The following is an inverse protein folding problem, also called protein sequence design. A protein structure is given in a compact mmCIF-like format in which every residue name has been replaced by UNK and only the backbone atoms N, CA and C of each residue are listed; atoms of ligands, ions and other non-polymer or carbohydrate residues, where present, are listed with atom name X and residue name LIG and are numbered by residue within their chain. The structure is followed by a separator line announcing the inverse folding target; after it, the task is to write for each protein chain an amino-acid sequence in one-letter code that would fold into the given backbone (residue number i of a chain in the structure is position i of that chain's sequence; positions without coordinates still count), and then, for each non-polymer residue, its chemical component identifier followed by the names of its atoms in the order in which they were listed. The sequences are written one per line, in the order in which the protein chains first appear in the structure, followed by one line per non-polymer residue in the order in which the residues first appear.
data_IF_867889627841
#
_entry.id   IF_867889627841
#
_cell.length_a   1.000
_cell.length_b   1.000
_cell.length_c   1.000
_cell.angle_alpha   90.00
_cell.angle_beta   90.00
_cell.angle_gamma   90.00
#
_symmetry.space_group_name_H-M   'P 1'
#
loop_
_entity.id
_entity.type
_entity.pdbx_description
1 polymer ?
#
# COMPACT_ATOMS: atom_id res chain seq x y z
N UNK A 1 16.57 -21.39 7.54
CA UNK A 1 16.86 -20.96 6.33
C UNK A 1 15.99 -19.20 6.06
N UNK A 2 14.54 -19.54 6.39
CA UNK A 2 13.95 -18.23 6.68
C UNK A 2 14.37 -17.05 7.53
N UNK A 3 14.56 -17.05 8.30
CA UNK A 3 14.96 -16.17 9.35
C UNK A 3 17.10 -15.43 8.94
N UNK A 4 17.48 -16.65 8.09
CA UNK A 4 18.61 -16.64 7.61
C UNK A 4 18.80 -15.31 6.26
N UNK A 5 17.56 -15.49 5.42
CA UNK A 5 17.53 -14.73 4.49
C UNK A 5 16.39 -13.48 4.71
N UNK A 6 15.60 -13.38 5.86
CA UNK A 6 15.01 -12.27 7.05
C UNK A 6 16.04 -11.37 7.05
N UNK A 7 17.12 -12.06 8.10
CA UNK A 7 17.94 -11.11 8.11
C UNK A 7 19.06 -10.66 7.41
N UNK A 8 19.54 -11.45 6.06
CA UNK A 8 19.95 -10.69 5.09
C UNK A 8 19.73 -9.98 4.47
N UNK A 9 18.15 -9.57 3.99
CA UNK A 9 17.41 -8.72 3.54
C UNK A 9 17.28 -7.44 4.28
N UNK A 10 17.29 -7.22 5.75
CA UNK A 10 16.64 -6.45 6.53
C UNK A 10 17.70 -5.20 6.08
N UNK A 11 18.86 -5.37 5.83
CA UNK A 11 19.49 -3.95 5.11
C UNK A 11 18.73 -3.23 4.33
N UNK A 12 17.73 -4.19 3.04
CA UNK A 12 17.24 -3.66 2.13
C UNK A 12 16.16 -3.00 2.25
N UNK A 13 15.32 -3.28 3.78
CA UNK A 13 13.70 -2.62 4.27
C UNK A 13 12.94 -3.63 3.04
N UNK A 14 12.84 -4.76 2.44
CA UNK A 14 11.98 -4.78 1.19
C UNK A 14 10.58 -5.29 2.01
N UNK A 15 9.83 -4.78 0.87
CA UNK A 15 8.55 -4.81 1.31
C UNK A 15 7.53 -6.23 0.77
N UNK A 16 8.27 -7.37 0.50
CA UNK A 16 8.50 -8.47 0.15
C UNK A 16 9.52 -9.01 -0.22
N UNK A 17 9.46 -10.15 0.38
CA UNK A 17 10.36 -11.34 0.26
C UNK A 17 9.86 -12.47 -0.78
N UNK A 18 10.66 -13.09 -1.89
CA UNK A 18 10.27 -14.19 -2.39
C UNK A 18 11.26 -14.99 -2.48
N UNK A 19 11.00 -16.42 -2.68
CA UNK A 19 12.07 -17.86 -2.36
C UNK A 19 11.34 -18.44 -3.94
N UNK A 20 12.25 -19.15 -4.53
CA UNK A 20 11.85 -20.05 -5.23
C UNK A 20 12.77 -21.44 -5.29
N UNK A 21 12.12 -22.62 -5.84
CA UNK A 21 12.92 -23.66 -5.85
C UNK A 21 12.62 -24.23 -7.36
N UNK A 22 13.06 -24.82 -7.92
CA UNK A 22 13.18 -25.57 -8.64
C UNK A 22 13.64 -26.79 -8.91
N UNK A 23 12.77 -27.56 -9.48
CA UNK A 23 13.00 -29.54 -8.81
C UNK A 23 12.69 -30.49 -9.80
N UNK A 24 13.01 -31.22 -10.61
CA UNK A 24 12.71 -32.51 -11.38
C UNK A 24 11.94 -33.41 -10.79
N UNK A 25 10.56 -33.57 -11.24
CA UNK A 25 9.65 -34.54 -10.59
C UNK A 25 9.40 -35.59 -11.61
N UNK A 26 8.83 -36.65 -11.20
CA UNK A 26 8.51 -37.63 -12.33
C UNK A 26 6.83 -37.98 -11.81
N UNK A 27 6.34 -37.65 -12.76
CA UNK A 27 4.45 -38.12 -12.38
C UNK A 27 4.27 -38.76 -13.45
N UNK A 28 3.48 -40.15 -12.99
CA UNK A 28 2.79 -40.90 -14.36
C UNK A 28 3.92 -41.51 -15.01
N UNK A 29 5.48 -41.38 -14.89
CA UNK A 29 6.46 -41.92 -15.33
C UNK A 29 7.18 -40.61 -17.18
N UNK A 30 5.85 -39.56 -16.98
CA UNK A 30 6.59 -38.40 -17.31
C UNK A 30 8.10 -38.03 -16.70
N UNK A 31 8.45 -37.00 -17.32
CA UNK A 31 9.26 -36.03 -16.55
C UNK A 31 8.65 -34.59 -16.22
N UNK A 32 8.79 -34.06 -15.47
CA UNK A 32 8.15 -32.60 -15.39
C UNK A 32 9.37 -31.90 -14.40
N UNK A 33 9.17 -30.44 -14.59
CA UNK A 33 9.97 -29.82 -13.96
C UNK A 33 8.57 -29.08 -12.88
N UNK A 34 9.01 -28.76 -11.80
CA UNK A 34 7.95 -28.32 -10.65
C UNK A 34 8.46 -26.87 -10.09
N UNK A 35 8.39 -25.68 -10.24
CA UNK A 35 8.49 -24.74 -9.56
C UNK A 35 7.68 -24.54 -8.38
N UNK A 36 8.33 -24.30 -7.46
CA UNK A 36 7.34 -23.88 -5.77
C UNK A 36 8.17 -22.96 -5.09
N UNK A 37 7.41 -21.49 -5.23
CA UNK A 37 7.45 -20.24 -4.39
C UNK A 37 6.65 -20.40 -3.11
N UNK A 38 7.36 -19.30 -2.53
CA UNK A 38 7.16 -18.77 -1.07
C UNK A 38 6.94 -17.23 -1.27
N UNK A 39 6.09 -16.37 -1.01
CA UNK A 39 6.27 -15.04 -1.07
C UNK A 39 6.04 -14.61 0.22
N UNK A 40 6.81 -13.93 1.03
CA UNK A 40 6.71 -12.96 2.60
C UNK A 40 6.39 -11.55 2.40
N UNK A 41 5.16 -11.16 2.76
CA UNK A 41 5.27 -9.65 3.17
C UNK A 41 4.41 -9.16 4.59
N UNK A 42 4.91 -8.36 4.94
CA UNK A 42 4.27 -7.23 6.33
C UNK A 42 3.13 -7.46 5.83
N UNK A 43 2.31 -7.84 7.05
CA UNK A 43 0.59 -7.00 7.49
C UNK A 43 0.83 -5.69 7.64
N UNK A 44 0.36 -4.69 7.11
CA UNK A 44 0.44 -3.00 7.10
C UNK A 44 -0.38 -2.92 9.01
N UNK A 45 0.20 -2.23 9.74
CA UNK A 45 -0.24 -2.14 11.32
C UNK A 45 -0.10 -3.22 11.94
N UNK A 46 -0.08 -4.32 11.65
CA UNK A 46 0.63 -5.23 12.40
C UNK A 46 2.18 -5.72 12.41
N UNK A 47 2.42 -6.83 13.62
CA UNK A 47 3.61 -7.40 13.72
C UNK A 47 3.73 -8.95 13.01
N UNK A 48 2.64 -8.84 12.08
CA UNK A 48 2.43 -10.04 11.10
C UNK A 48 2.60 -10.01 9.94
N UNK A 49 2.62 -11.83 9.40
CA UNK A 49 3.32 -11.67 8.12
C UNK A 49 2.94 -12.51 7.46
N UNK A 50 2.06 -11.93 5.99
CA UNK A 50 1.46 -13.28 5.45
C UNK A 50 2.19 -13.54 4.68
N UNK A 51 2.02 -14.83 4.60
CA UNK A 51 2.76 -15.99 3.69
C UNK A 51 1.88 -16.60 2.28
N UNK A 52 2.03 -16.54 1.53
CA UNK A 52 1.79 -17.47 0.44
C UNK A 52 2.62 -18.22 -0.22
N UNK A 53 2.23 -19.33 -0.77
CA UNK A 53 2.98 -20.64 -1.36
C UNK A 53 2.00 -20.94 -2.36
N UNK A 54 2.88 -21.54 -3.73
CA UNK A 54 2.14 -21.92 -4.81
C UNK A 54 3.05 -22.70 -5.40
N UNK A 55 2.93 -23.40 -6.18
CA UNK A 55 3.69 -25.12 -7.20
C UNK A 55 3.02 -24.69 -8.48
N UNK A 56 3.61 -24.84 -9.44
CA UNK A 56 3.48 -25.21 -10.93
C UNK A 56 3.87 -26.18 -11.35
N UNK A 57 3.64 -26.92 -11.99
CA UNK A 57 4.36 -28.25 -12.95
C UNK A 57 4.30 -28.39 -14.45
N UNK A 58 5.32 -28.30 -15.01
CA UNK A 58 5.70 -28.16 -17.11
C UNK A 58 6.54 -29.26 -17.00
N UNK A 59 5.91 -30.16 -18.55
CA UNK A 59 7.21 -30.43 -19.03
C UNK A 59 8.54 -29.57 -19.54
N UNK A 60 8.11 -28.18 -19.80
CA UNK A 60 8.91 -27.56 -20.75
C UNK A 60 9.15 -26.59 -19.70
N UNK A 61 10.64 -25.46 -19.41
CA UNK A 61 11.23 -24.75 -18.97
C UNK A 61 9.71 -23.45 -18.78
N UNK A 62 9.93 -23.36 -20.55
CA UNK A 62 9.63 -22.24 -21.19
C UNK A 62 7.85 -22.01 -20.43
N UNK A 63 7.14 -23.36 -20.58
CA UNK A 63 5.82 -23.08 -19.86
C UNK A 63 5.96 -22.42 -18.23
N UNK A 64 6.54 -23.17 -17.38
CA UNK A 64 6.96 -22.66 -15.78
C UNK A 64 7.20 -21.52 -16.02
N UNK A 65 8.11 -20.78 -16.70
CA UNK A 65 8.24 -19.71 -16.75
C UNK A 65 6.92 -18.12 -17.26
N UNK A 66 6.41 -18.37 -18.15
CA UNK A 66 5.23 -18.07 -18.62
C UNK A 66 3.78 -17.99 -17.55
N UNK A 67 3.83 -19.32 -16.66
CA UNK A 67 2.39 -19.68 -15.98
C UNK A 67 2.69 -18.84 -14.80
N UNK A 68 4.19 -19.14 -14.26
CA UNK A 68 4.43 -18.42 -13.04
C UNK A 68 4.54 -17.05 -12.77
N UNK A 69 5.21 -16.64 -14.25
CA UNK A 69 4.93 -14.94 -14.53
C UNK A 69 3.12 -14.03 -14.69
N UNK A 70 2.79 -15.45 -15.04
CA UNK A 70 1.09 -14.81 -15.43
C UNK A 70 0.78 -14.83 -13.90
N UNK A 71 0.45 -15.95 -12.95
CA UNK A 71 0.33 -16.30 -11.79
C UNK A 71 0.86 -14.89 -10.88
N UNK A 72 1.94 -14.79 -10.87
CA UNK A 72 2.49 -13.89 -9.47
C UNK A 72 2.14 -12.29 -10.20
N UNK A 73 1.74 -12.45 -11.26
CA UNK A 73 1.41 -10.70 -12.00
C UNK A 73 -0.53 -10.45 -11.62
N UNK A 74 -0.73 -11.78 -12.26
CA UNK A 74 -2.53 -11.75 -11.51
C UNK A 74 -2.20 -11.29 -10.21
N UNK A 75 -1.61 -12.35 -9.33
CA UNK A 75 -2.04 -12.00 -7.57
C UNK A 75 -1.16 -10.87 -7.13
N UNK A 76 -0.24 -10.43 -7.53
CA UNK A 76 0.37 -8.89 -7.15
C UNK A 76 -0.84 -7.51 -7.72
N UNK A 77 -1.41 -7.74 -8.98
CA UNK A 77 -2.09 -7.16 -9.41
C UNK A 77 -3.66 -6.91 -8.95
N UNK A 78 -4.07 -8.09 -8.11
CA UNK A 78 -5.24 -8.26 -7.31
C UNK A 78 -5.14 -7.69 -6.00
N UNK A 79 -3.46 -7.87 -5.68
CA UNK A 79 -3.27 -7.35 -4.22
C UNK A 79 -3.17 -5.42 -4.15
N UNK A 80 -2.76 -5.25 -5.16
CA UNK A 80 -2.69 -4.06 -5.60
C UNK A 80 -3.44 -3.33 -6.48
N UNK A 81 -5.02 -3.62 -6.46
CA UNK A 81 -5.97 -3.14 -7.22
C UNK A 81 -6.76 -2.09 -6.49
N UNK A 82 -6.72 -1.27 -6.78
CA UNK A 82 -7.30 0.18 -5.96
C UNK A 82 -8.95 -0.04 -6.89
N UNK A 83 -9.72 -0.66 -5.88
CA UNK A 83 -11.12 -0.52 -5.92
C UNK A 83 -11.86 0.70 -6.05
N UNK A 84 -11.89 1.42 -6.92
CA UNK A 84 -12.71 2.61 -6.88
C UNK A 84 -14.25 2.81 -6.50
N UNK A 85 -14.41 3.12 -5.21
CA UNK A 85 -16.05 3.44 -4.96
C UNK A 85 -17.27 4.14 -5.86
N UNK A 86 -17.90 3.86 -6.26
CA UNK A 86 -18.90 4.62 -6.86
C UNK A 86 -19.20 6.09 -5.78
N UNK A 87 -19.22 5.96 -4.75
CA UNK A 87 -19.59 7.77 -4.26
C UNK A 87 -18.58 8.11 -3.64
N UNK A 88 -17.67 9.06 -3.69
CA UNK A 88 -16.56 9.24 -3.03
C UNK A 88 -17.06 9.79 -1.54
N UNK A 89 -16.02 9.14 -0.71
CA UNK A 89 -16.12 9.49 0.84
C UNK A 89 -15.13 11.04 0.85
N UNK A 90 -15.67 12.13 2.22
CA UNK A 90 -14.79 13.12 1.96
C UNK A 90 -13.81 12.93 3.29
N UNK A 91 -12.84 13.34 3.77
CA UNK A 91 -11.60 12.82 4.40
C UNK A 91 -11.28 14.42 5.05
N UNK A 92 -10.91 14.41 6.31
CA UNK A 92 -9.90 15.47 6.55
C UNK A 92 -8.33 15.14 6.68
N UNK A 93 -7.76 15.84 5.82
CA UNK A 93 -6.68 15.80 6.45
C UNK A 93 -5.40 16.98 6.42
N UNK A 94 -4.55 16.54 7.97
CA UNK A 94 -3.75 17.65 8.41
C UNK A 94 -2.09 17.22 7.91
N UNK A 95 -1.83 18.71 7.89
CA UNK A 95 -0.44 18.72 6.80
C UNK A 95 0.39 19.53 7.57
N UNK A 96 1.29 19.30 8.31
CA UNK A 96 1.97 19.65 9.54
C UNK A 96 3.67 20.52 8.87
N UNK A 97 4.25 21.08 9.49
CA UNK A 97 5.66 21.56 8.72
C UNK A 97 5.32 21.72 7.30
N UNK A 98 4.61 22.96 7.29
CA UNK A 98 4.49 23.77 6.33
C UNK A 98 4.94 25.10 6.21
N UNK A 99 6.44 25.15 5.46
CA UNK A 99 7.03 26.95 6.03
C UNK A 99 6.51 28.22 5.36
N UNK A 100 5.46 27.84 4.38
CA UNK A 100 4.98 28.86 3.20
C UNK A 100 3.75 28.08 2.30
N UNK A 101 3.06 29.26 2.22
CA UNK A 101 2.26 28.96 0.92
C UNK A 101 2.46 28.17 -0.44
N UNK A 102 3.34 28.25 -0.73
CA UNK A 102 3.95 27.22 -2.12
C UNK A 102 4.15 25.98 -1.58
N UNK A 103 4.26 25.33 -0.18
CA UNK A 103 4.59 24.22 0.31
C UNK A 103 2.99 23.97 0.16
N UNK A 104 1.80 24.76 1.33
CA UNK A 104 0.43 24.02 0.78
C UNK A 104 -0.15 23.63 -0.58
N UNK A 105 0.57 24.55 -1.62
CA UNK A 105 0.26 24.51 -2.93
C UNK A 105 0.56 22.76 -3.55
N UNK A 106 2.14 22.89 -3.10
CA UNK A 106 2.86 21.59 -3.27
C UNK A 106 2.09 20.87 -2.62
N UNK A 107 1.97 20.29 -1.46
CA UNK A 107 0.93 19.26 -0.93
C UNK A 107 -0.80 19.18 -1.65
N UNK A 108 -1.17 20.43 -2.00
CA UNK A 108 -2.74 20.53 -2.76
C UNK A 108 -1.82 19.80 -4.38
N UNK A 109 -1.28 19.93 -4.84
CA UNK A 109 -0.88 19.30 -6.08
C UNK A 109 -0.72 18.07 -6.42
N UNK A 110 0.24 17.36 -4.90
CA UNK A 110 1.03 16.36 -4.67
C UNK A 110 -0.56 14.76 -5.19
N UNK A 111 -1.18 15.87 -3.63
CA UNK A 111 -2.77 15.16 -3.13
C UNK A 111 -3.76 14.84 -4.74
N UNK A 112 -3.86 16.05 -5.63
CA UNK A 112 -4.64 15.64 -6.47
C UNK A 112 -3.84 14.56 -7.56
N UNK A 113 -2.87 14.33 -7.73
CA UNK A 113 -2.18 13.48 -8.45
C UNK A 113 -2.65 11.67 -7.80
N UNK A 114 -2.56 11.91 -6.81
CA UNK A 114 -3.43 10.67 -6.00
C UNK A 114 -4.07 9.62 -7.14
N UNK A 115 -3.88 8.77 -7.10
CA UNK A 115 -4.88 7.56 -7.79
C UNK A 115 -6.08 7.59 -6.37
N UNK A 116 -7.37 7.72 -7.02
CA UNK A 116 -8.36 7.69 -6.41
C UNK A 116 -8.75 8.53 -5.36
N UNK A 117 -8.05 10.10 -6.02
CA UNK A 117 -7.99 11.37 -5.04
C UNK A 117 -9.47 11.94 -6.00
N UNK A 118 -10.34 12.30 -5.85
CA UNK A 118 -11.41 12.78 -6.80
C UNK A 118 -11.32 14.16 -7.02
N UNK A 119 -11.12 14.85 -5.55
CA UNK A 119 -10.58 16.43 -5.39
C UNK A 119 -9.87 16.34 -4.37
N UNK A 120 -9.67 17.68 -4.31
CA UNK A 120 -8.70 18.41 -2.88
C UNK A 120 -8.90 20.04 -2.70
N UNK A 121 -9.75 20.04 -1.52
CA UNK A 121 -10.01 21.36 -0.70
C UNK A 121 -9.39 21.96 -0.03
N UNK A 122 -8.19 22.79 0.12
CA UNK A 122 -8.11 24.04 1.53
C UNK A 122 -9.45 24.21 2.06
N UNK A 123 -9.01 23.84 3.73
CA UNK A 123 -10.26 23.94 4.20
C UNK A 123 -9.48 25.07 5.57
N UNK A 124 -8.28 25.04 5.68
CA UNK A 124 -8.10 25.75 6.34
C UNK A 124 -6.52 25.84 6.53
N UNK A 125 -6.05 27.35 7.08
CA UNK A 125 -4.49 26.87 6.64
C UNK A 125 -4.08 28.40 8.04
N UNK A 126 -3.05 27.35 8.88
CA UNK A 126 -2.97 28.12 10.10
C UNK A 126 -1.35 27.81 10.81
N UNK A 127 -0.68 28.82 10.39
CA UNK A 127 1.00 28.70 11.20
C UNK A 127 2.00 27.88 9.95
N UNK A 128 1.77 26.76 10.75
CA UNK A 128 2.40 25.93 9.75
C UNK A 128 1.60 24.38 9.66
N UNK A 129 0.83 24.21 9.45
CA UNK A 129 -0.64 23.29 9.44
C UNK A 129 -1.65 23.61 8.18
N UNK A 130 -2.04 22.82 7.40
CA UNK A 130 -2.68 23.06 6.61
C UNK A 130 -3.64 21.74 6.99
N UNK A 131 -5.42 22.51 6.59
CA UNK A 131 -6.02 21.12 6.64
C UNK A 131 -7.02 20.92 5.41
N UNK A 132 -6.93 20.00 4.29
CA UNK A 132 -7.29 19.45 3.54
C UNK A 132 -8.69 18.80 3.54
N UNK A 133 -10.26 19.17 3.24
CA UNK A 133 -11.22 18.68 2.60
C UNK A 133 -10.80 17.52 1.38
N UNK A 134 -10.63 16.21 1.41
CA UNK A 134 -10.61 15.19 0.21
C UNK A 134 -11.13 14.57 0.29
N UNK A 135 -11.59 14.77 -1.18
CA UNK A 135 -12.92 13.23 -1.56
C UNK A 135 -12.27 11.87 -2.15
N UNK A 136 -12.28 11.26 -1.67
CA UNK A 136 -11.53 9.75 -1.80
C UNK A 136 -12.72 8.92 -2.58
N UNK A 137 -12.53 8.54 -3.85
CA UNK A 137 -13.06 6.94 -4.41
C UNK A 137 -12.39 5.71 -4.33
N UNK A 138 -11.35 5.63 -3.16
CA UNK A 138 -10.50 4.54 -2.40
C UNK A 138 -10.93 4.94 -0.39
N UNK A 139 -10.44 3.66 -0.17
CA UNK A 139 -10.16 3.76 1.08
C UNK A 139 -9.10 4.13 1.87
N UNK A 140 -9.58 4.83 3.06
CA UNK A 140 -8.06 5.52 3.54
C UNK A 140 -7.03 4.33 4.13
N UNK A 141 -7.09 3.59 4.22
CA UNK A 141 -6.06 2.66 3.70
C UNK A 141 -5.32 2.09 3.06
N UNK A 142 -5.56 2.37 1.54
CA UNK A 142 -5.46 2.51 0.47
C UNK A 142 -4.82 3.59 0.22
N UNK A 143 -5.19 5.07 0.50
CA UNK A 143 -4.48 6.06 0.93
C UNK A 143 -2.96 6.28 1.14
N UNK A 144 -3.34 5.91 2.55
CA UNK A 144 -2.31 5.78 3.65
C UNK A 144 -1.24 5.09 3.08
N UNK A 145 -1.39 3.66 2.61
CA UNK A 145 -0.15 2.90 1.61
C UNK A 145 0.24 3.37 0.68
N UNK A 146 -0.55 4.48 -0.22
CA UNK A 146 -0.05 5.49 -1.49
C UNK A 146 0.65 5.88 -0.86
N UNK A 147 0.46 6.99 -0.40
CA UNK A 147 1.10 8.31 0.52
C UNK A 147 2.19 7.57 1.12
N UNK A 148 2.51 6.22 2.07
CA UNK A 148 3.89 6.07 2.41
C UNK A 148 5.15 6.21 1.74
N UNK A 149 4.55 6.31 0.27
CA UNK A 149 5.67 5.83 -0.98
C UNK A 149 6.24 7.48 -1.31
N UNK A 150 5.47 8.36 -0.61
CA UNK A 150 5.79 9.70 -1.54
C UNK A 150 6.61 10.06 -0.45
N UNK A 151 7.74 10.38 -0.88
CA UNK A 151 8.95 11.16 -0.26
C UNK A 151 8.83 12.27 0.09
N UNK A 152 8.27 13.13 -0.03
CA UNK A 152 8.06 14.91 0.41
C UNK A 152 6.81 14.40 1.77
N UNK A 153 6.06 13.37 1.83
CA UNK A 153 5.43 13.38 3.14
C UNK A 153 5.91 12.41 3.85
N UNK A 154 5.88 12.71 5.32
CA UNK A 154 5.66 11.40 6.96
C UNK A 154 4.47 11.30 7.15
N UNK A 155 4.01 10.14 6.98
CA UNK A 155 3.03 9.79 7.90
C UNK A 155 3.20 9.78 9.59
N UNK A 156 2.83 10.73 10.27
CA UNK A 156 2.63 10.87 11.59
C UNK A 156 1.67 9.53 12.14
N UNK A 157 2.37 8.74 13.50
CA UNK A 157 1.13 7.84 13.71
C UNK A 157 -0.17 8.82 14.59
N UNK A 158 -1.22 8.08 13.73
CA UNK A 158 -2.49 8.65 14.14
C UNK A 158 -2.72 8.64 15.35
N UNK A 159 -2.62 9.79 16.24
CA UNK A 159 -3.64 9.35 17.78
C UNK A 159 -4.97 9.94 16.91
N UNK A 160 -5.95 8.91 17.00
CA UNK A 160 -7.20 8.95 16.76
C UNK A 160 -7.83 9.98 18.13
N UNK A 161 -8.00 11.02 17.65
CA UNK A 161 -8.42 11.99 18.47
C UNK A 161 -10.29 11.66 18.00
N UNK A 162 -11.19 10.96 18.95
CA UNK A 162 -12.53 10.68 18.62
C UNK A 162 -12.84 12.25 19.24
N UNK A 163 -13.04 13.18 18.58
CA UNK A 163 -13.79 14.15 19.23
C UNK A 163 -14.90 14.11 19.27
N UNK A 164 -15.75 13.84 19.83
CA UNK A 164 -17.16 13.31 20.90
C UNK A 164 -17.76 14.94 20.59
N UNK A 165 -18.39 15.37 19.63
CA UNK A 165 -18.83 16.63 19.92
C UNK A 165 -20.09 16.48 19.20
N UNK A 166 -21.65 16.38 20.36
CA UNK A 166 -22.43 15.82 19.60
C UNK A 166 -22.92 16.84 18.86
N UNK A 167 -23.38 16.91 17.31
CA UNK A 167 -24.28 18.05 17.00
C UNK A 167 -24.86 16.71 15.58
N UNK A 168 -25.99 16.51 15.08
CA UNK A 168 -26.52 16.07 14.54
C UNK A 168 -26.22 16.09 12.87
N UNK A 169 -26.38 14.80 12.74
CA UNK A 169 -25.11 14.51 10.88
C UNK A 169 -23.79 15.02 10.83
N UNK A 170 -23.10 14.77 11.52
CA UNK A 170 -21.26 14.43 10.98
C UNK A 170 -20.97 12.80 10.96
N UNK A 171 -20.42 12.24 9.69
CA UNK A 171 -19.96 11.02 9.46
C UNK A 171 -18.37 11.70 10.68
N UNK A 172 -18.23 10.18 11.16
CA UNK A 172 -16.68 10.53 12.03
C UNK A 172 -15.44 10.98 10.99
N UNK A 173 -14.96 11.80 11.11
CA UNK A 173 -14.01 12.52 10.43
C UNK A 173 -12.66 12.21 11.05
N UNK A 174 -12.32 10.88 9.78
CA UNK A 174 -10.98 10.51 10.35
C UNK A 174 -10.05 11.61 9.95
N UNK A 175 -8.97 11.93 10.78
CA UNK A 175 -8.00 12.92 10.68
C UNK A 175 -6.30 12.23 10.38
N UNK A 176 -5.93 12.79 9.53
CA UNK A 176 -4.81 11.29 9.05
C UNK A 176 -3.80 12.57 9.19
N UNK A 177 -2.96 12.65 9.85
CA UNK A 177 -1.54 13.75 9.85
C UNK A 177 -0.48 12.98 9.14
N UNK A 178 -0.59 14.22 8.27
CA UNK A 178 0.97 13.77 7.40
C UNK A 178 1.77 14.94 7.53
N UNK A 179 3.24 14.56 7.99
CA UNK A 179 4.44 15.65 7.78
C UNK A 179 5.05 16.12 6.44
N UNK A 180 5.43 17.39 6.21
CA UNK A 180 6.28 17.74 5.13
C UNK A 180 7.75 17.62 5.46
N UNK A 181 8.25 17.32 4.61
CA UNK A 181 10.08 17.11 4.40
C UNK A 181 10.47 18.50 4.46
#
# INVERSE_FOLDING_TARGET
FWQAIGHASNRYRPDMIMTLALDDVSEDGEKLMRLSWQRQSPVPGTNQTRIVRNEITAAERSDLVREFSATLTGELAAEQAVVLQAEPNTYHLAVTNLQSLADVVAVETLLNRVLGVASVTLSEYSANEARFAVNLQIDLLQLTRILQWEPALILSPTTQSMVTGMTERSQPAVELNLESR
#
